data_IF_434232558588
#
_entry.id   IF_434232558588
#
_cell.length_a   1.000
_cell.length_b   1.000
_cell.length_c   1.000
_cell.angle_alpha   90.00
_cell.angle_beta   90.00
_cell.angle_gamma   90.00
#
_symmetry.space_group_name_H-M   'P 1'
#
loop_
_entity.id
_entity.type
_entity.pdbx_description
1 polymer ?
#
# COMPACT_ATOMS: atom_id res chain seq x y z
N UNK A 1 -5.11 -28.08 -11.30
CA UNK A 1 -5.00 -27.92 -10.01
C UNK A 1 -4.04 -27.24 -9.85
N UNK A 2 -4.55 -25.65 -9.43
CA UNK A 2 -3.44 -24.77 -9.41
C UNK A 2 -2.52 -24.87 -8.09
N UNK A 3 -1.15 -25.42 -8.30
CA UNK A 3 -0.31 -25.12 -6.89
C UNK A 3 0.49 -24.28 -6.58
N UNK A 4 0.61 -23.41 -5.60
CA UNK A 4 1.08 -22.34 -5.17
C UNK A 4 2.46 -22.82 -3.81
N UNK A 5 3.28 -22.57 -4.56
CA UNK A 5 5.06 -22.79 -4.07
C UNK A 5 5.26 -21.77 -3.17
N UNK A 6 4.43 -20.48 -3.25
CA UNK A 6 5.06 -19.61 -1.58
C UNK A 6 3.85 -19.00 -1.39
N UNK A 7 3.47 -19.55 -0.05
CA UNK A 7 2.17 -18.54 0.41
C UNK A 7 2.15 -17.93 1.46
N UNK A 8 3.43 -17.18 1.55
CA UNK A 8 3.64 -16.17 2.52
C UNK A 8 3.68 -15.07 1.96
N UNK A 9 2.86 -14.26 2.40
CA UNK A 9 2.54 -12.49 2.79
C UNK A 9 3.69 -11.72 2.03
N UNK A 10 3.69 -10.64 1.68
CA UNK A 10 5.14 -9.95 1.00
C UNK A 10 4.59 -8.39 0.92
N UNK A 11 5.24 -7.68 1.65
CA UNK A 11 5.62 -5.95 0.93
C UNK A 11 6.34 -5.78 0.03
N UNK A 12 5.95 -5.73 -1.17
CA UNK A 12 6.95 -5.06 -1.98
C UNK A 12 6.97 -3.19 -2.06
N UNK A 13 8.03 -3.19 -2.08
CA UNK A 13 8.81 -1.71 -2.13
C UNK A 13 8.97 -1.03 -3.70
N UNK A 14 8.19 0.19 -3.82
CA UNK A 14 8.84 0.76 -4.88
C UNK A 14 8.92 2.42 -5.02
N UNK A 15 9.63 2.98 -5.65
CA UNK A 15 10.02 4.47 -5.36
C UNK A 15 8.81 4.71 -6.13
N UNK A 16 8.31 6.29 -6.66
CA UNK A 16 7.25 6.55 -7.53
C UNK A 16 7.57 8.02 -7.50
N UNK A 17 7.17 9.23 -8.32
CA UNK A 17 7.35 10.82 -8.56
C UNK A 17 6.96 11.44 -7.37
N UNK A 18 6.13 11.08 -6.64
CA UNK A 18 5.50 11.62 -5.53
C UNK A 18 5.78 10.90 -3.94
N UNK A 19 6.33 9.73 -4.09
CA UNK A 19 6.71 8.85 -2.98
C UNK A 19 7.00 7.29 -3.14
N UNK A 20 6.85 6.90 -1.70
CA UNK A 20 7.45 5.40 -2.24
C UNK A 20 5.74 4.30 -1.77
N UNK A 21 5.65 3.34 -2.63
CA UNK A 21 4.78 2.90 -2.99
C UNK A 21 5.13 1.29 -2.60
N UNK A 22 4.20 1.31 -1.04
CA UNK A 22 3.96 0.09 -1.37
C UNK A 22 2.99 -1.22 -1.71
N UNK A 23 3.29 -2.23 -2.14
CA UNK A 23 2.50 -3.09 -2.50
C UNK A 23 2.18 -4.58 -1.87
N UNK A 24 1.16 -4.85 -1.33
CA UNK A 24 1.15 -6.07 -0.52
C UNK A 24 0.09 -7.25 -1.55
N UNK A 25 1.23 -8.45 -1.41
CA UNK A 25 0.49 -9.65 -1.68
C UNK A 25 0.37 -10.13 -0.79
N UNK A 26 -0.66 -11.06 -0.63
CA UNK A 26 -1.31 -12.12 0.14
C UNK A 26 -2.37 -13.45 -0.54
N UNK A 27 -2.20 -14.30 0.16
CA UNK A 27 -3.54 -15.61 -0.14
C UNK A 27 -4.80 -14.66 0.79
N UNK A 28 -5.40 -14.95 -0.12
CA UNK A 28 -7.15 -15.03 0.44
C UNK A 28 -7.99 -16.06 -0.38
N UNK A 29 -9.09 -16.04 0.69
CA UNK A 29 -10.63 -17.15 0.12
C UNK A 29 -10.53 -15.96 -0.92
N UNK A 30 -11.01 -16.87 -2.07
CA UNK A 30 -11.50 -15.81 -3.16
C UNK A 30 -12.97 -14.85 -2.94
N UNK A 31 -13.19 -15.83 -2.04
CA UNK A 31 -15.44 -15.21 -1.61
C UNK A 31 -14.80 -13.84 -0.74
N UNK A 32 -13.89 -14.27 0.03
CA UNK A 32 -13.63 -13.46 1.15
C UNK A 32 -12.50 -12.16 0.85
N UNK A 33 -11.88 -12.00 -0.97
CA UNK A 33 -10.70 -11.28 -1.23
C UNK A 33 -11.41 -9.52 -0.92
N UNK A 34 -12.38 -9.25 -1.04
CA UNK A 34 -13.14 -7.94 -0.52
C UNK A 34 -12.72 -7.69 0.67
N UNK A 35 -13.45 -8.69 1.86
CA UNK A 35 -12.98 -8.15 2.84
C UNK A 35 -12.11 -8.28 3.60
N UNK A 36 -11.50 -9.15 3.06
CA UNK A 36 -9.62 -8.92 3.42
C UNK A 36 -8.95 -8.00 3.06
N UNK A 37 -9.29 -7.87 1.91
CA UNK A 37 -8.81 -6.19 1.82
C UNK A 37 -9.48 -5.08 2.04
N UNK A 38 -10.41 -4.68 2.89
CA UNK A 38 -10.97 -3.96 3.46
C UNK A 38 -10.41 -3.69 4.84
N UNK A 39 -10.46 -4.75 5.69
CA UNK A 39 -9.84 -5.13 7.11
C UNK A 39 -8.05 -4.70 6.92
N UNK A 40 -7.33 -5.17 5.75
CA UNK A 40 -5.89 -4.79 5.91
C UNK A 40 -6.28 -3.49 5.39
N UNK A 41 -6.65 -1.91 4.88
CA UNK A 41 -6.69 -1.29 4.36
C UNK A 41 -7.15 -0.08 5.94
N UNK A 42 -8.66 -1.07 6.28
CA UNK A 42 -8.72 0.11 7.89
C UNK A 42 -7.25 -0.20 9.29
N UNK A 43 -6.67 -1.56 8.97
CA UNK A 43 -5.65 -1.96 9.70
C UNK A 43 -4.87 -0.72 9.93
N UNK A 44 -4.30 -0.77 8.24
CA UNK A 44 -3.12 0.82 7.72
C UNK A 44 -3.50 1.83 7.91
N UNK A 45 -4.59 2.24 7.76
CA UNK A 45 -5.36 3.54 8.25
C UNK A 45 -4.96 4.19 9.31
N UNK A 46 -5.48 3.28 10.72
CA UNK A 46 -5.34 3.10 11.74
C UNK A 46 -3.95 3.49 12.19
N UNK A 47 -2.78 2.39 11.87
CA UNK A 47 -1.51 2.49 12.17
C UNK A 47 -1.28 3.91 11.62
N UNK A 48 -1.31 4.27 10.35
CA UNK A 48 -0.89 5.51 10.00
C UNK A 48 -1.59 6.40 10.83
N UNK A 49 -2.40 6.77 11.15
CA UNK A 49 -3.47 7.80 12.12
C UNK A 49 -2.65 7.93 13.03
N UNK A 50 -1.96 7.12 13.84
CA UNK A 50 -0.65 7.28 14.88
C UNK A 50 0.31 7.76 15.21
N UNK A 51 0.00 8.22 14.14
CA UNK A 51 1.77 8.58 12.96
C UNK A 51 1.76 9.76 12.64
N UNK A 52 2.10 10.72 13.38
CA UNK A 52 2.41 12.45 12.75
C UNK A 52 3.40 12.92 11.63
N UNK A 53 3.72 11.42 11.71
CA UNK A 53 5.32 12.01 10.40
C UNK A 53 5.62 10.93 9.23
N UNK A 54 4.40 10.74 9.20
CA UNK A 54 3.77 9.93 7.87
C UNK A 54 2.81 10.68 6.87
N UNK A 55 2.83 10.63 6.11
CA UNK A 55 1.58 11.66 4.98
C UNK A 55 1.37 10.87 3.88
N UNK A 56 0.46 10.49 3.22
CA UNK A 56 -0.05 10.37 2.04
C UNK A 56 1.00 10.49 0.93
N UNK A 57 1.20 10.38 0.42
CA UNK A 57 1.53 10.71 -1.08
C UNK A 57 0.41 10.95 -2.21
N UNK A 58 0.32 12.26 -2.39
CA UNK A 58 -0.47 13.00 -3.02
C UNK A 58 0.51 13.36 -3.97
N UNK A 59 0.08 13.66 -5.64
CA UNK A 59 0.64 14.13 -6.79
C UNK A 59 1.23 15.75 -6.37
N UNK A 60 2.50 15.70 -6.20
CA UNK A 60 3.46 16.98 -6.18
C UNK A 60 3.80 18.05 -7.23
N UNK A 61 3.49 19.03 -8.03
CA UNK A 61 3.38 19.62 -9.08
C UNK A 61 4.93 20.76 -8.10
N UNK A 62 6.09 20.82 -8.78
CA UNK A 62 7.49 21.99 -8.73
C UNK A 62 6.59 23.54 -9.46
N UNK A 63 6.75 24.42 -8.96
CA UNK A 63 6.81 25.69 -9.59
C UNK A 63 7.84 26.16 -9.52
N UNK A 64 8.39 26.72 -10.60
CA UNK A 64 9.78 27.46 -10.52
C UNK A 64 9.56 28.62 -11.20
N UNK A 65 9.89 29.72 -9.93
CA UNK A 65 9.87 31.14 -10.59
C UNK A 65 11.33 31.93 -10.73
N UNK A 66 11.85 31.86 -12.27
CA UNK A 66 13.43 32.20 -12.39
C UNK A 66 13.49 33.49 -12.76
N UNK A 67 12.41 34.36 -12.42
CA UNK A 67 12.57 35.87 -12.57
C UNK A 67 13.47 36.78 -12.43
#
# INVERSE_FOLDING_TARGET
MIFYSKLTPVVYTSVKDCGVMLTIRYLCEPRKRRGSEQGIWEDILDAFAAHDNIDFAYPTQRFYDNA
#
